data_IF_190783755209
#
_entry.id   IF_190783755209
#
_cell.length_a   1.000
_cell.length_b   1.000
_cell.length_c   1.000
_cell.angle_alpha   90.00
_cell.angle_beta   90.00
_cell.angle_gamma   90.00
#
_symmetry.space_group_name_H-M   'P 1'
#
loop_
_entity.id
_entity.type
_entity.pdbx_description
1 polymer ?
#
# COMPACT_ATOMS: atom_id res chain seq x y z
N UNK A 1 7.26 -6.38 2.49
CA UNK A 1 8.23 -7.00 2.58
C UNK A 1 9.00 -6.17 4.25
N UNK A 2 9.06 -4.67 4.22
CA UNK A 2 9.24 -3.93 5.19
C UNK A 2 8.19 -4.25 6.67
N UNK A 3 7.01 -4.67 6.41
CA UNK A 3 6.32 -4.92 7.60
C UNK A 3 6.82 -6.20 7.66
N UNK A 4 6.60 -7.26 7.14
CA UNK A 4 7.63 -8.77 7.74
C UNK A 4 8.90 -8.58 8.40
N UNK A 5 9.87 -7.45 8.23
CA UNK A 5 11.09 -7.19 8.89
C UNK A 5 10.98 -5.96 9.99
N UNK A 6 9.81 -5.82 10.42
CA UNK A 6 9.49 -4.86 11.60
C UNK A 6 9.93 -3.53 11.36
N UNK A 7 10.04 -3.42 9.94
CA UNK A 7 10.49 -1.53 9.96
C UNK A 7 9.77 -0.55 8.91
N UNK A 8 9.09 -1.41 8.90
CA UNK A 8 7.16 -0.07 8.22
C UNK A 8 7.84 1.31 8.96
N UNK A 9 7.11 1.16 10.10
CA UNK A 9 7.15 2.27 10.82
C UNK A 9 8.18 3.72 10.76
N UNK A 10 9.54 3.14 10.64
CA UNK A 10 10.25 3.96 10.21
C UNK A 10 11.00 4.01 8.98
N UNK A 11 10.42 3.51 8.01
CA UNK A 11 10.71 3.31 6.29
C UNK A 11 9.76 3.87 5.41
N UNK A 12 7.97 3.54 6.20
CA UNK A 12 7.09 3.47 4.72
C UNK A 12 7.18 5.48 5.06
N UNK A 13 6.84 6.12 5.04
CA UNK A 13 6.84 7.54 5.16
C UNK A 13 8.03 8.18 4.22
N UNK A 14 9.40 7.98 4.99
CA UNK A 14 10.88 8.16 4.33
C UNK A 14 10.83 7.35 3.12
N UNK A 15 10.38 6.17 2.10
CA UNK A 15 10.43 5.94 1.13
C UNK A 15 9.67 6.79 0.52
N UNK A 16 8.00 6.81 0.61
CA UNK A 16 7.41 7.52 0.22
C UNK A 16 7.57 9.20 -0.38
N UNK A 17 8.34 9.64 0.71
CA UNK A 17 8.93 10.67 0.70
C UNK A 17 10.41 11.07 -0.33
N UNK A 18 11.17 9.56 -0.34
CA UNK A 18 12.33 9.62 -1.42
C UNK A 18 11.61 9.70 -2.61
N UNK A 19 10.50 9.01 -2.84
CA UNK A 19 10.07 9.18 -4.23
C UNK A 19 9.78 10.10 -4.70
N UNK A 20 8.46 10.68 -3.69
CA UNK A 20 7.47 11.62 -4.53
C UNK A 20 7.78 13.10 -4.24
N UNK A 21 8.79 13.33 -3.50
CA UNK A 21 9.48 14.77 -3.03
C UNK A 21 10.92 14.91 -3.54
N UNK A 22 11.82 14.04 -3.29
CA UNK A 22 13.10 13.68 -3.58
C UNK A 22 13.29 13.33 -4.65
N UNK A 23 12.68 13.02 -5.23
CA UNK A 23 13.07 12.10 -6.49
C UNK A 23 14.03 10.99 -7.19
N UNK A 24 13.99 10.50 -5.90
CA UNK A 24 14.87 9.40 -6.05
C UNK A 24 14.53 8.83 -6.91
N UNK A 25 15.55 7.85 -7.72
CA UNK A 25 15.20 7.08 -8.49
C UNK A 25 15.29 5.35 -8.23
N UNK A 26 14.41 5.34 -7.14
CA UNK A 26 14.15 4.21 -6.79
C UNK A 26 13.17 3.14 -7.53
N UNK A 27 13.60 2.28 -8.75
CA UNK A 27 12.76 1.84 -9.79
C UNK A 27 13.01 -0.16 -9.84
N UNK A 28 13.81 -0.26 -8.58
CA UNK A 28 13.75 -2.04 -8.99
C UNK A 28 13.68 -2.32 -7.11
N UNK A 29 13.80 -3.25 -7.02
CA UNK A 29 13.54 -4.21 -5.53
C UNK A 29 14.96 -3.56 -5.01
N UNK A 30 15.95 -3.88 -5.59
CA UNK A 30 17.15 -3.41 -5.01
C UNK A 30 17.71 -2.48 -4.81
N UNK A 31 16.71 -1.41 -5.16
CA UNK A 31 16.74 -0.35 -5.16
C UNK A 31 15.95 0.57 -3.70
N UNK A 32 15.08 -0.43 -3.30
CA UNK A 32 14.21 -0.38 -2.42
C UNK A 32 15.00 -1.06 -1.35
N UNK A 33 15.80 -2.19 -1.39
CA UNK A 33 16.90 -2.87 -0.51
C UNK A 33 17.47 -1.89 -0.10
N UNK A 34 18.07 -1.52 -0.81
CA UNK A 34 19.44 -0.57 -0.52
C UNK A 34 18.56 0.62 -0.12
N UNK A 35 17.44 1.52 0.28
CA UNK A 35 16.99 2.37 1.06
C UNK A 35 16.30 1.78 2.29
N UNK A 36 16.54 0.27 2.08
CA UNK A 36 15.92 -0.07 3.69
C UNK A 36 17.06 -0.79 4.72
N UNK A 37 18.51 -0.24 3.60
CA UNK A 37 19.69 -0.30 4.67
C UNK A 37 19.98 0.83 5.98
N UNK A 38 19.45 1.89 5.67
CA UNK A 38 19.59 3.01 6.67
C UNK A 38 18.68 2.56 7.78
N UNK A 39 17.82 1.42 8.38
CA UNK A 39 17.08 1.56 9.03
C UNK A 39 17.56 0.20 9.64
N UNK A 40 19.01 -0.31 9.16
CA UNK A 40 19.25 -1.66 10.10
C UNK A 40 18.94 -2.99 9.14
N UNK A 41 18.59 -2.76 8.31
CA UNK A 41 17.97 -3.97 7.34
C UNK A 41 19.34 -4.80 6.53
N UNK A 42 19.67 -5.38 6.56
CA UNK A 42 20.63 -6.19 5.74
C UNK A 42 19.82 -6.23 4.16
N UNK A 43 20.29 -5.95 3.38
CA UNK A 43 20.34 -5.88 1.59
C UNK A 43 19.71 -7.32 1.54
N UNK A 44 20.61 -8.30 1.70
CA UNK A 44 20.73 -9.93 1.38
C UNK A 44 19.43 -10.28 1.78
N UNK A 45 19.01 -10.30 3.23
CA UNK A 45 17.79 -10.24 4.05
C UNK A 45 16.22 -9.75 3.58
N UNK A 46 16.90 -8.18 2.92
CA UNK A 46 15.56 -7.89 2.67
C UNK A 46 15.36 -8.66 1.42
N UNK A 47 15.91 -8.63 0.16
CA UNK A 47 15.69 -9.37 -0.82
C UNK A 47 15.69 -10.88 -0.49
N UNK A 48 15.81 -11.43 0.02
CA UNK A 48 15.26 -12.94 0.42
C UNK A 48 13.62 -12.78 0.90
N UNK A 49 13.83 -11.84 2.14
CA UNK A 49 12.15 -12.14 2.55
C UNK A 49 11.47 -11.54 1.44
N UNK A 50 11.89 -10.76 0.35
CA UNK A 50 10.93 -9.97 -0.75
C UNK A 50 10.51 -11.60 -1.51
N UNK A 51 11.20 -12.47 -1.51
CA UNK A 51 11.30 -13.74 -2.44
C UNK A 51 10.69 -14.61 -1.63
N UNK A 52 10.34 -14.45 -0.08
CA UNK A 52 10.09 -15.80 0.37
C UNK A 52 8.30 -15.80 -0.11
N UNK A 53 7.81 -17.10 -0.02
CA UNK A 53 6.58 -17.62 -0.15
C UNK A 53 5.34 -17.09 0.31
N UNK A 54 5.55 -16.13 2.00
CA UNK A 54 5.10 -15.30 2.40
C UNK A 54 4.28 -14.23 1.91
N UNK A 55 5.46 -13.46 1.52
CA UNK A 55 5.55 -12.40 0.43
C UNK A 55 4.65 -12.97 -0.60
N UNK A 56 5.02 -13.94 -1.19
CA UNK A 56 4.46 -14.25 -2.79
C UNK A 56 3.04 -14.64 -2.13
N UNK A 57 2.32 -15.59 -1.60
CA UNK A 57 1.39 -15.65 -1.04
C UNK A 57 0.57 -14.32 -0.49
N UNK A 58 0.94 -13.40 0.10
CA UNK A 58 0.08 -12.22 0.13
C UNK A 58 -0.18 -11.30 -1.21
N UNK A 59 0.58 -11.02 -2.09
CA UNK A 59 0.63 -10.24 -3.03
C UNK A 59 -0.28 -11.29 -4.18
N UNK A 60 -0.40 -12.57 -4.22
CA UNK A 60 -1.20 -13.03 -4.96
C UNK A 60 -2.74 -13.31 -4.08
N UNK A 61 -2.91 -12.98 -2.89
CA UNK A 61 -4.30 -12.78 -2.33
C UNK A 61 -4.65 -11.19 -2.85
N UNK A 62 -3.92 -10.32 -2.94
CA UNK A 62 -4.19 -8.75 -3.09
C UNK A 62 -4.16 -8.69 -4.62
N UNK A 63 -4.13 -9.43 -5.17
CA UNK A 63 -4.19 -9.19 -6.69
C UNK A 63 -5.82 -9.87 -7.06
N UNK A 64 -5.92 -11.00 -6.64
CA UNK A 64 -7.19 -11.52 -6.12
C UNK A 64 -8.47 -10.56 -5.97
N UNK A 65 -8.13 -9.82 -4.65
CA UNK A 65 -8.95 -8.73 -4.30
C UNK A 65 -9.00 -7.28 -5.50
N UNK A 66 -7.83 -6.95 -5.47
CA UNK A 66 -8.31 -5.81 -6.61
C UNK A 66 -8.83 -6.35 -7.93
N UNK A 67 -9.07 -7.48 -8.54
CA UNK A 67 -9.45 -7.98 -9.44
C UNK A 67 -10.96 -7.73 -9.03
N UNK A 68 -11.36 -7.95 -7.99
CA UNK A 68 -12.30 -8.63 -7.16
C UNK A 68 -13.56 -7.51 -6.63
N UNK A 69 -13.06 -6.80 -6.74
CA UNK A 69 -13.40 -5.11 -5.95
C UNK A 69 -13.57 -3.87 -7.56
N UNK A 70 -12.53 -4.56 -8.19
CA UNK A 70 -13.11 -3.72 -9.74
C UNK A 70 -11.91 -2.55 -9.43
N UNK A 71 -10.54 -2.80 -8.95
CA UNK A 71 -9.83 -1.29 -8.69
C UNK A 71 -9.09 -1.52 -9.97
N UNK A 72 -9.12 0.19 -10.78
CA UNK A 72 -8.73 -0.11 -12.15
C UNK A 72 -7.37 1.14 -11.94
N UNK A 73 -6.78 1.68 -10.65
CA UNK A 73 -6.36 2.86 -10.38
C UNK A 73 -5.60 3.33 -9.31
N UNK A 74 -4.64 3.88 -8.79
CA UNK A 74 -4.61 4.55 -7.20
C UNK A 74 -4.90 5.88 -7.01
N UNK A 75 -5.14 6.67 -6.18
CA UNK A 75 -5.72 6.20 -4.85
C UNK A 75 -6.77 5.62 -5.17
N UNK A 76 -7.16 4.49 -4.51
CA UNK A 76 -8.74 3.59 -4.66
C UNK A 76 -8.84 3.29 -2.80
N UNK A 77 -9.74 3.45 -2.91
CA UNK A 77 -10.21 2.72 -0.93
C UNK A 77 -11.42 1.79 -1.46
N UNK A 78 -11.38 0.57 -1.02
CA UNK A 78 -12.66 -0.25 -0.63
C UNK A 78 -13.55 -0.26 0.55
N UNK A 79 -14.53 -0.22 1.39
CA UNK A 79 -15.06 0.21 2.04
C UNK A 79 -16.15 -1.36 2.49
N UNK A 80 -16.10 -2.40 3.60
CA UNK A 80 -16.45 -3.96 3.69
C UNK A 80 -16.28 -4.24 2.55
N UNK A 81 -15.62 -4.60 1.75
CA UNK A 81 -15.32 -5.62 0.45
C UNK A 81 -16.86 -4.57 -0.65
N UNK A 82 -17.62 -3.80 -0.08
CA UNK A 82 -18.97 -3.61 -0.89
C UNK A 82 -18.62 -2.49 -1.95
N UNK A 83 -18.28 -1.68 -1.17
CA UNK A 83 -18.27 -0.24 -2.31
C UNK A 83 -16.70 0.09 -2.42
N UNK A 84 -16.50 0.54 -3.22
CA UNK A 84 -15.33 1.31 -4.33
C UNK A 84 -15.57 2.68 -4.44
N UNK A 85 -14.38 3.42 -3.51
CA UNK A 85 -14.17 4.91 -4.12
C UNK A 85 -13.37 5.14 -4.78
N UNK A 86 -13.36 5.75 -5.95
CA UNK A 86 -12.02 6.00 -6.74
C UNK A 86 -12.26 7.62 -6.89
N UNK A 87 -10.88 7.85 -7.03
CA UNK A 87 -10.28 9.60 -7.43
C UNK A 87 -11.34 9.96 -9.17
N UNK A 88 -12.34 10.51 -8.61
CA UNK A 88 -13.39 11.38 -10.04
C UNK A 88 -13.15 12.83 -9.62
N UNK A 89 -13.44 13.26 -11.31
CA UNK A 89 -14.22 14.42 -10.56
C UNK A 89 -15.24 14.72 -9.24
N UNK A 90 -15.98 14.11 -9.50
CA UNK A 90 -17.45 14.45 -7.78
C UNK A 90 -16.87 14.20 -6.91
N UNK A 91 -15.67 12.93 -7.24
CA UNK A 91 -14.97 12.37 -5.45
C UNK A 91 -13.54 12.93 -5.69
N UNK A 92 -13.31 14.40 -5.78
CA UNK A 92 -11.57 14.65 -5.44
C UNK A 92 -11.07 13.87 -4.57
N UNK A 93 -9.88 13.77 -4.25
CA UNK A 93 -8.86 13.25 -3.35
C UNK A 93 -9.19 13.72 -1.82
N UNK A 94 -9.49 15.08 -1.33
CA UNK A 94 -9.26 15.09 -0.41
C UNK A 94 -11.35 14.88 0.35
N UNK A 95 -12.09 14.70 -1.01
CA UNK A 95 -13.53 14.13 -0.60
C UNK A 95 -13.65 12.51 -0.21
N UNK A 96 -12.71 11.87 -1.06
CA UNK A 96 -12.89 10.33 -0.55
C UNK A 96 -12.22 9.89 0.88
N UNK A 97 -12.16 10.55 2.00
CA UNK A 97 -12.15 10.62 3.37
C UNK A 97 -13.24 10.53 4.39
N UNK A 98 -14.02 11.57 3.36
CA UNK A 98 -15.63 11.97 3.59
C UNK A 98 -16.44 10.64 3.34
N UNK A 99 -16.59 10.34 2.48
CA UNK A 99 -17.34 9.60 1.79
C UNK A 99 -16.99 8.22 2.01
N UNK A 100 -15.41 7.49 2.57
CA UNK A 100 -15.69 6.57 3.29
C UNK A 100 -15.63 6.41 4.53
N UNK A 101 -15.68 7.53 5.37
CA UNK A 101 -16.30 7.97 7.05
C UNK A 101 -17.83 7.60 7.07
N UNK A 102 -18.89 7.97 5.62
CA UNK A 102 -19.84 7.90 5.29
C UNK A 102 -20.31 6.29 5.38
N UNK A 103 -19.95 6.11 4.42
CA UNK A 103 -19.79 4.44 3.94
C UNK A 103 -19.31 3.32 5.65
N UNK A 104 -18.60 3.54 5.80
CA UNK A 104 -18.23 3.38 7.28
C UNK A 104 -19.60 3.50 8.09
N UNK A 105 -20.01 4.34 8.34
CA UNK A 105 -20.98 4.54 9.66
C UNK A 105 -21.98 3.96 9.13
N UNK A 106 -22.16 3.92 7.83
CA UNK A 106 -23.70 2.87 7.20
C UNK A 106 -23.68 1.76 7.56
N UNK A 107 -22.13 1.36 7.26
CA UNK A 107 -22.28 -0.37 7.16
C UNK A 107 -22.38 -0.85 8.95
N UNK A 108 -21.50 -0.08 9.72
CA UNK A 108 -21.58 0.06 11.41
C UNK A 108 -23.43 0.01 12.19
N UNK A 109 -24.14 1.04 11.13
CA UNK A 109 -25.15 0.88 11.58
C UNK A 109 -26.40 -0.34 11.10
N UNK A 110 -26.40 -0.76 9.95
CA UNK A 110 -26.78 -1.87 9.37
C UNK A 110 -26.25 -2.92 10.14
N UNK A 111 -25.10 -2.94 11.22
CA UNK A 111 -25.42 -4.34 12.43
C UNK A 111 -25.75 -4.60 13.11
#
# INVERSE_FOLDING_TARGET
>A
TSEMLGVEDKGHDALFAAIHKDHKPIRSLEDVADFYTQYGVDKANFMSTASSFAVEAKLRQQQVLVRKWGVRGTPSLVINGKYLISVSNDVPQPKMIEVANYLIAKELAEK
#
